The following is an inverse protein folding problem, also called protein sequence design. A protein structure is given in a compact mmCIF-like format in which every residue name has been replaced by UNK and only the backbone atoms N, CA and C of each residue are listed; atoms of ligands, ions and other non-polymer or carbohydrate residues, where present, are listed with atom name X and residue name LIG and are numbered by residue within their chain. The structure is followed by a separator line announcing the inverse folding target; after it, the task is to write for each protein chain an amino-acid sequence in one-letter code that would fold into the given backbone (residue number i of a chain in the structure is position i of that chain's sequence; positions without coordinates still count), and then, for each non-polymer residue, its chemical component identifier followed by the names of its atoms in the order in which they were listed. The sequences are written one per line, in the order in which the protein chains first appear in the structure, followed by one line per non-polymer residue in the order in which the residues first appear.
data_IF_764372483976
#
_entry.id   IF_764372483976
#
_cell.length_a   1.000
_cell.length_b   1.000
_cell.length_c   1.000
_cell.angle_alpha   90.00
_cell.angle_beta   90.00
_cell.angle_gamma   90.00
#
_symmetry.space_group_name_H-M   'P 1'
#
loop_
_entity.id
_entity.type
_entity.pdbx_description
1 polymer ?
#
# COMPACT_ATOMS: atom_id res chain seq x y z
N UNK A 1 -25.34 -42.40 -16.27
CA UNK A 1 -24.09 -41.66 -16.18
C UNK A 1 -23.53 -41.42 -17.68
N UNK A 2 -23.72 -40.54 -18.43
CA UNK A 2 -23.41 -40.04 -19.92
C UNK A 2 -22.36 -40.67 -20.33
N UNK A 3 -22.24 -41.54 -20.83
CA UNK A 3 -20.23 -42.07 -21.39
C UNK A 3 -20.50 -40.96 -23.05
N UNK A 4 -20.83 -40.29 -22.92
CA UNK A 4 -20.31 -38.88 -23.76
C UNK A 4 -19.25 -38.27 -23.71
N UNK A 5 -18.48 -38.19 -22.22
CA UNK A 5 -17.49 -37.78 -22.39
C UNK A 5 -15.94 -39.14 -22.60
N UNK A 6 -16.69 -40.01 -22.44
CA UNK A 6 -15.70 -41.28 -23.49
C UNK A 6 -15.74 -40.98 -24.39
N UNK A 7 -17.31 -40.79 -25.12
CA UNK A 7 -16.96 -41.25 -26.57
C UNK A 7 -16.50 -39.84 -27.47
N UNK A 8 -16.26 -38.85 -26.57
CA UNK A 8 -15.75 -37.31 -26.99
C UNK A 8 -13.95 -37.79 -26.83
N UNK A 9 -13.81 -38.25 -26.14
CA UNK A 9 -12.06 -38.63 -26.41
C UNK A 9 -11.61 -39.29 -27.15
N UNK A 10 -12.55 -40.68 -26.94
CA UNK A 10 -11.91 -41.45 -28.25
C UNK A 10 -12.06 -41.24 -29.38
N UNK A 11 -12.90 -40.26 -30.02
CA UNK A 11 -13.67 -40.08 -31.35
C UNK A 11 -14.33 -41.15 -31.95
N UNK A 12 -14.69 -42.30 -30.85
CA UNK A 12 -15.37 -43.74 -31.74
C UNK A 12 -16.53 -43.99 -30.53
N UNK A 13 -17.80 -44.71 -30.96
CA UNK A 13 -18.21 -44.92 -30.15
C UNK A 13 -18.01 -46.41 -29.29
N UNK A 14 -17.40 -46.89 -28.29
CA UNK A 14 -17.20 -48.18 -27.91
C UNK A 14 -17.64 -49.10 -27.86
N UNK A 15 -19.29 -49.14 -28.11
CA UNK A 15 -19.78 -50.69 -28.18
C UNK A 15 -19.74 -51.01 -29.86
N UNK A 16 -19.73 -49.90 -30.93
CA UNK A 16 -19.82 -50.09 -32.16
C UNK A 16 -18.41 -50.60 -32.52
N UNK A 17 -17.56 -50.06 -31.54
CA UNK A 17 -16.17 -50.72 -32.12
C UNK A 17 -15.93 -52.41 -31.36
N UNK A 18 -16.74 -52.46 -30.29
CA UNK A 18 -16.67 -53.89 -30.63
C UNK A 18 -17.65 -54.79 -30.70
N UNK A 19 -18.70 -54.59 -31.50
CA UNK A 19 -19.50 -54.63 -32.96
C UNK A 19 -18.69 -55.09 -34.13
N UNK A 20 -18.16 -53.96 -34.61
CA UNK A 20 -17.44 -54.54 -35.55
C UNK A 20 -16.16 -55.20 -35.29
N UNK A 21 -15.36 -54.91 -34.14
CA UNK A 21 -14.31 -56.12 -34.19
C UNK A 21 -14.69 -57.58 -33.92
N UNK A 22 -15.93 -58.02 -33.02
CA UNK A 22 -16.64 -59.54 -33.31
C UNK A 22 -17.13 -59.93 -34.31
N UNK A 23 -17.66 -58.95 -35.09
CA UNK A 23 -17.70 -59.10 -36.83
C UNK A 23 -16.48 -59.30 -37.57
N UNK A 24 -15.45 -59.05 -37.24
CA UNK A 24 -14.07 -59.03 -37.84
C UNK A 24 -13.70 -60.20 -37.13
N UNK A 25 -13.91 -60.64 -36.45
CA UNK A 25 -12.99 -62.00 -35.83
C UNK A 25 -14.16 -63.55 -36.40
N UNK A 26 -15.34 -63.10 -36.19
CA UNK A 26 -16.15 -64.34 -36.51
C UNK A 26 -15.97 -64.26 -38.35
N UNK A 27 -15.81 -63.11 -39.00
CA UNK A 27 -15.36 -63.27 -40.15
C UNK A 27 -13.76 -64.51 -40.65
N UNK A 28 -13.01 -64.05 -39.92
CA UNK A 28 -12.19 -64.62 -39.78
C UNK A 28 -11.77 -66.22 -39.88
N UNK A 29 -12.83 -66.28 -38.56
CA UNK A 29 -12.95 -67.69 -38.08
C UNK A 29 -13.51 -68.66 -39.32
N UNK A 30 -14.46 -67.92 -40.10
CA UNK A 30 -15.21 -68.16 -40.96
C UNK A 30 -13.79 -68.77 -42.49
N UNK A 31 -13.21 -67.28 -42.50
CA UNK A 31 -12.78 -67.76 -44.00
C UNK A 31 -11.40 -68.45 -43.40
N UNK A 32 -10.87 -68.79 -42.55
CA UNK A 32 -9.43 -69.92 -41.87
C UNK A 32 -10.83 -71.07 -41.83
N UNK A 33 -11.59 -71.67 -41.46
CA UNK A 33 -12.30 -72.66 -41.48
C UNK A 33 -12.61 -73.27 -43.28
N UNK A 34 -12.70 -72.15 -43.96
CA UNK A 34 -13.31 -72.10 -45.07
C UNK A 34 -11.80 -72.55 -46.05
N UNK A 35 -10.95 -72.33 -45.74
CA UNK A 35 -9.43 -72.13 -46.50
C UNK A 35 -8.91 -73.32 -45.95
N UNK A 36 -8.87 -73.72 -44.57
CA UNK A 36 -7.51 -74.37 -44.14
C UNK A 36 -7.98 -75.60 -44.04
N UNK A 37 -9.60 -75.89 -43.95
CA UNK A 37 -10.21 -77.43 -43.72
C UNK A 37 -11.24 -77.61 -44.96
N UNK A 38 -10.90 -77.16 -46.19
CA UNK A 38 -11.33 -77.48 -47.52
C UNK A 38 -11.31 -79.06 -48.18
N UNK A 39 -10.11 -79.76 -47.15
CA UNK A 39 -10.49 -81.20 -47.43
C UNK A 39 -11.58 -81.81 -46.62
N UNK A 40 -11.99 -81.13 -45.41
CA UNK A 40 -12.87 -81.95 -44.57
C UNK A 40 -14.75 -81.87 -45.00
N UNK A 41 -15.40 -82.95 -44.96
CA UNK A 41 -16.83 -82.90 -44.93
C UNK A 41 -17.26 -81.54 -44.74
N UNK A 42 -18.42 -81.23 -45.41
CA UNK A 42 -18.99 -79.94 -45.38
C UNK A 42 -20.25 -80.19 -43.86
N UNK A 43 -20.27 -81.44 -43.64
CA UNK A 43 -21.00 -81.69 -42.32
C UNK A 43 -20.13 -81.40 -41.05
N UNK A 44 -19.25 -81.59 -41.37
CA UNK A 44 -18.44 -81.48 -40.35
C UNK A 44 -17.57 -80.51 -40.04
N UNK A 45 -17.42 -79.43 -41.16
CA UNK A 45 -16.82 -78.02 -40.89
C UNK A 45 -18.07 -77.25 -40.76
N UNK A 46 -19.24 -77.41 -40.86
CA UNK A 46 -20.36 -77.05 -40.31
C UNK A 46 -19.93 -76.99 -38.94
N UNK A 47 -20.53 -78.07 -38.21
CA UNK A 47 -20.12 -78.36 -37.13
C UNK A 47 -19.37 -77.51 -36.01
N UNK A 48 -17.99 -77.88 -36.76
CA UNK A 48 -16.86 -76.96 -36.40
C UNK A 48 -17.18 -75.61 -35.97
N UNK A 49 -17.50 -75.02 -36.95
CA UNK A 49 -17.57 -73.43 -37.58
C UNK A 49 -18.88 -72.93 -36.21
N UNK A 50 -20.07 -73.87 -36.12
CA UNK A 50 -20.66 -73.34 -35.25
C UNK A 50 -20.19 -73.52 -33.70
N UNK A 51 -19.56 -74.40 -33.42
CA UNK A 51 -19.14 -74.66 -32.27
C UNK A 51 -17.71 -73.58 -31.62
N UNK A 52 -17.15 -73.54 -33.04
CA UNK A 52 -15.86 -72.52 -32.74
C UNK A 52 -16.30 -70.60 -32.66
N UNK A 53 -17.73 -70.75 -33.47
CA UNK A 53 -18.41 -69.74 -33.26
C UNK A 53 -19.36 -69.40 -31.98
N UNK A 54 -20.21 -70.18 -31.65
CA UNK A 54 -20.38 -70.26 -30.38
C UNK A 54 -19.53 -70.19 -28.60
N UNK A 55 -18.39 -70.49 -28.67
CA UNK A 55 -17.30 -70.50 -27.86
C UNK A 55 -16.80 -68.68 -28.11
N UNK A 56 -16.22 -68.61 -28.96
CA UNK A 56 -15.97 -67.26 -29.29
C UNK A 56 -17.09 -66.12 -28.89
N UNK A 57 -18.45 -66.17 -29.44
CA UNK A 57 -19.17 -65.64 -29.05
C UNK A 57 -19.52 -65.04 -27.38
N UNK A 58 -19.46 -66.42 -26.33
CA UNK A 58 -19.13 -66.05 -25.16
C UNK A 58 -17.81 -65.71 -24.52
N UNK A 59 -16.74 -65.85 -25.39
CA UNK A 59 -15.80 -64.74 -24.59
C UNK A 59 -15.49 -63.69 -24.83
N UNK A 60 -16.11 -63.55 -26.45
CA UNK A 60 -15.92 -61.96 -26.83
C UNK A 60 -16.97 -61.20 -25.87
N UNK A 61 -18.08 -61.91 -25.18
CA UNK A 61 -18.64 -60.67 -24.56
C UNK A 61 -18.13 -60.77 -22.93
N UNK A 62 -17.53 -61.50 -21.93
CA UNK A 62 -16.77 -61.46 -21.09
C UNK A 62 -15.31 -60.23 -21.67
N UNK A 63 -14.90 -60.22 -22.64
CA UNK A 63 -13.95 -59.53 -23.06
C UNK A 63 -14.67 -58.15 -23.05
N UNK A 64 -15.77 -57.69 -23.92
CA UNK A 64 -16.95 -56.44 -24.37
C UNK A 64 -17.08 -56.02 -22.72
N UNK A 65 -17.43 -56.78 -21.63
CA UNK A 65 -17.48 -56.51 -20.37
C UNK A 65 -16.64 -55.83 -19.62
N UNK A 66 -15.30 -56.61 -19.87
CA UNK A 66 -14.23 -56.03 -19.51
C UNK A 66 -13.55 -55.03 -20.01
N UNK A 67 -13.37 -54.78 -21.51
CA UNK A 67 -12.82 -53.64 -22.03
C UNK A 67 -13.76 -52.19 -22.03
N UNK A 68 -15.61 -52.08 -21.83
CA UNK A 68 -16.16 -51.50 -21.38
C UNK A 68 -16.04 -50.55 -20.38
N UNK A 69 -15.80 -51.50 -18.89
CA UNK A 69 -15.40 -51.26 -17.71
C UNK A 69 -13.79 -51.00 -17.04
N UNK A 70 -13.44 -51.49 -17.68
CA UNK A 70 -11.79 -51.53 -16.93
C UNK A 70 -10.72 -50.68 -18.31
N UNK A 71 -11.07 -50.50 -19.25
CA UNK A 71 -10.04 -50.26 -20.05
C UNK A 71 -10.79 -48.60 -20.81
N UNK A 72 -12.15 -48.41 -21.38
CA UNK A 72 -12.45 -47.62 -22.24
C UNK A 72 -13.44 -46.27 -21.33
N UNK A 73 -13.82 -47.10 -20.21
CA UNK A 73 -14.49 -45.75 -19.09
C UNK A 73 -13.16 -45.50 -18.19
N UNK A 74 -13.37 -44.35 -17.78
CA UNK A 74 -12.63 -43.28 -17.08
C UNK A 74 -13.18 -43.59 -15.40
N UNK A 75 -11.96 -43.44 -14.48
CA UNK A 75 -12.14 -42.73 -13.63
C UNK A 75 -13.25 -42.05 -13.08
N UNK A 76 -14.18 -42.38 -11.88
CA UNK A 76 -15.43 -41.06 -11.74
C UNK A 76 -14.43 -39.60 -10.87
N UNK A 77 -13.41 -39.64 -10.82
CA UNK A 77 -12.67 -38.30 -10.07
C UNK A 77 -11.70 -37.96 -11.51
N UNK A 78 -11.53 -38.74 -12.67
CA UNK A 78 -10.93 -38.04 -13.84
C UNK A 78 -11.66 -37.20 -14.66
N UNK A 79 -12.21 -36.46 -14.05
CA UNK A 79 -13.41 -35.36 -14.73
C UNK A 79 -12.28 -34.28 -15.35
N UNK A 80 -11.69 -33.91 -15.43
CA UNK A 80 -10.95 -32.66 -15.86
C UNK A 80 -10.32 -32.72 -17.59
N UNK A 81 -9.78 -33.95 -17.31
CA UNK A 81 -8.95 -34.51 -18.76
C UNK A 81 -9.70 -35.22 -19.96
N UNK A 82 -11.16 -35.20 -19.97
CA UNK A 82 -11.67 -35.77 -20.64
C UNK A 82 -12.42 -34.73 -21.92
N UNK A 83 -12.32 -33.83 -22.01
CA UNK A 83 -12.73 -32.88 -23.04
C UNK A 83 -11.73 -32.82 -23.84
N UNK A 84 -11.69 -33.24 -25.37
CA UNK A 84 -10.76 -32.74 -26.20
C UNK A 84 -10.86 -30.93 -27.15
N UNK A 85 -12.09 -30.33 -26.02
CA UNK A 85 -11.76 -28.94 -26.17
C UNK A 85 -11.16 -27.96 -24.70
N UNK A 86 -10.22 -28.87 -24.36
CA UNK A 86 -9.34 -28.25 -23.21
C UNK A 86 -7.68 -28.53 -24.32
N UNK A 87 -8.23 -28.05 -25.45
CA UNK A 87 -6.75 -27.81 -25.93
C UNK A 87 -7.07 -26.55 -24.77
N UNK A 88 -5.80 -26.63 -23.87
CA UNK A 88 -5.41 -25.21 -23.20
C UNK A 88 -5.14 -24.54 -24.29
N UNK A 89 -6.52 -23.56 -24.69
CA UNK A 89 -5.52 -22.12 -24.70
C UNK A 89 -4.59 -21.89 -24.07
N UNK A 90 -3.84 -21.57 -24.75
CA UNK A 90 -2.60 -20.38 -24.16
C UNK A 90 -3.22 -19.38 -24.17
N UNK A 91 -4.03 -19.89 -22.59
CA UNK A 91 -5.32 -18.45 -21.98
C UNK A 91 -3.81 -16.75 -21.85
N UNK A 92 -3.07 -16.44 -22.85
CA UNK A 92 -2.79 -15.08 -22.68
C UNK A 92 -1.84 -15.19 -21.26
N UNK A 93 -1.55 -16.27 -21.16
CA UNK A 93 -0.33 -15.86 -20.14
C UNK A 93 0.95 -14.55 -20.22
N UNK A 94 1.50 -14.58 -20.81
CA UNK A 94 1.95 -13.26 -21.93
C UNK A 94 1.19 -12.20 -21.37
N UNK A 95 -0.08 -12.22 -21.71
CA UNK A 95 -0.51 -10.35 -21.56
C UNK A 95 -0.75 -9.80 -20.20
N UNK A 96 -1.37 -11.12 -19.45
CA UNK A 96 -1.47 -11.04 -17.86
C UNK A 96 -0.03 -10.97 -17.19
N UNK A 97 0.82 -11.23 -17.52
CA UNK A 97 2.37 -11.15 -16.81
C UNK A 97 2.29 -10.04 -17.16
N UNK A 98 2.27 -9.02 -18.40
CA UNK A 98 2.92 -7.75 -18.62
C UNK A 98 1.77 -6.63 -18.20
N UNK A 99 0.66 -6.96 -17.95
CA UNK A 99 -0.60 -6.28 -17.07
C UNK A 99 -0.28 -6.22 -15.87
N UNK A 100 -0.10 -7.09 -15.24
CA UNK A 100 0.75 -6.93 -13.70
C UNK A 100 1.36 -6.61 -13.20
N UNK A 101 3.00 -6.59 -14.28
CA UNK A 101 3.92 -6.09 -14.11
C UNK A 101 3.71 -4.30 -14.37
N UNK A 102 2.76 -3.95 -15.39
CA UNK A 102 2.74 -2.60 -15.57
C UNK A 102 2.00 -1.95 -14.19
N UNK A 103 0.99 -2.38 -13.47
CA UNK A 103 -0.01 -2.38 -12.53
C UNK A 103 1.17 -2.29 -11.53
N UNK A 104 2.12 -3.51 -11.14
CA UNK A 104 3.30 -3.36 -9.87
C UNK A 104 3.92 -2.67 -10.38
N UNK A 105 4.51 -1.60 -11.04
CA UNK A 105 5.45 -0.46 -11.46
C UNK A 105 4.21 0.36 -11.73
N UNK A 106 2.90 0.89 -11.60
CA UNK A 106 2.35 2.16 -11.55
C UNK A 106 2.40 1.96 -10.08
N UNK A 107 1.84 1.09 -9.39
CA UNK A 107 2.02 1.32 -8.00
C UNK A 107 3.06 1.49 -7.38
N UNK A 108 4.41 1.16 -7.93
CA UNK A 108 5.65 1.84 -7.00
C UNK A 108 5.75 3.38 -7.44
N UNK A 109 5.46 3.46 -8.42
CA UNK A 109 5.48 5.22 -8.99
C UNK A 109 4.55 6.53 -8.39
N UNK A 110 3.27 5.75 -7.90
CA UNK A 110 1.81 6.28 -7.37
C UNK A 110 2.37 5.99 -5.58
N UNK A 111 3.52 5.29 -5.00
CA UNK A 111 3.95 5.39 -3.84
C UNK A 111 4.72 6.26 -3.47
N UNK A 112 5.88 6.55 -4.51
CA UNK A 112 6.56 7.42 -4.47
C UNK A 112 6.09 9.02 -4.91
N UNK A 113 4.97 9.09 -5.69
CA UNK A 113 4.57 10.38 -5.94
C UNK A 113 3.17 10.63 -4.72
N UNK A 114 2.91 9.93 -3.76
CA UNK A 114 2.19 9.81 -2.07
C UNK A 114 3.28 10.40 -1.89
N UNK A 115 4.12 9.86 -1.16
CA UNK A 115 5.41 10.24 -0.50
C UNK A 115 5.83 11.90 -0.68
N UNK A 116 6.38 11.99 -1.79
CA UNK A 116 6.59 13.38 -1.96
C UNK A 116 5.96 14.21 -1.92
N UNK A 117 4.59 13.94 -2.31
CA UNK A 117 3.20 15.07 -2.09
C UNK A 117 3.24 15.21 -0.51
N UNK A 118 3.42 14.55 0.53
CA UNK A 118 2.81 13.97 1.67
C UNK A 118 4.46 14.70 2.45
N UNK A 119 5.57 14.81 1.66
CA UNK A 119 6.81 16.06 2.10
C UNK A 119 6.41 17.37 1.27
N UNK A 120 5.63 17.28 0.43
CA UNK A 120 5.11 18.83 -0.06
C UNK A 120 4.29 19.80 1.05
N UNK A 121 3.28 18.69 1.31
CA UNK A 121 2.24 19.49 2.29
C UNK A 121 3.13 19.59 3.52
N UNK A 122 4.33 19.16 3.97
CA UNK A 122 4.50 19.19 5.38
C UNK A 122 5.40 20.42 5.64
N UNK A 123 6.20 21.07 3.90
CA UNK A 123 7.07 21.75 3.72
C UNK A 123 5.86 23.28 3.55
N UNK A 124 4.67 22.77 2.57
CA UNK A 124 3.90 23.94 2.70
C UNK A 124 2.99 24.79 4.06
N UNK A 125 2.79 23.51 5.14
CA UNK A 125 2.47 23.85 6.28
C UNK A 125 3.72 24.78 7.51
N UNK A 126 4.77 23.96 7.28
CA UNK A 126 5.73 25.00 7.78
C UNK A 126 5.76 26.68 7.47
N UNK A 127 5.71 26.44 5.92
CA UNK A 127 5.56 27.79 5.00
C UNK A 127 4.51 28.96 5.66
N UNK A 128 3.39 28.35 6.12
CA UNK A 128 2.23 28.78 6.47
C UNK A 128 2.51 29.28 7.57
N UNK A 129 2.98 28.40 8.49
CA UNK A 129 3.37 28.92 9.96
C UNK A 129 3.98 29.94 10.28
N UNK A 130 5.15 29.95 8.98
CA UNK A 130 6.40 31.06 9.12
C UNK A 130 5.57 32.57 8.38
N UNK A 131 4.68 32.47 7.74
CA UNK A 131 3.90 33.52 7.05
C UNK A 131 3.04 33.99 8.71
N UNK A 132 2.24 33.74 9.11
CA UNK A 132 1.38 33.64 9.97
C UNK A 132 2.08 34.38 11.34
N UNK A 133 3.22 33.74 11.45
CA UNK A 133 4.64 34.43 12.36
C UNK A 133 4.61 35.94 12.05
N UNK A 134 5.40 35.98 10.55
CA UNK A 134 5.60 37.42 9.97
C UNK A 134 4.23 38.27 9.90
N UNK A 135 3.15 37.84 9.71
CA UNK A 135 1.96 38.82 9.62
C UNK A 135 2.21 39.27 11.28
N UNK A 136 1.46 38.52 12.37
CA UNK A 136 1.70 38.54 13.33
C UNK A 136 2.54 40.11 14.06
N UNK A 137 4.14 40.07 13.57
CA UNK A 137 5.16 40.80 13.71
C UNK A 137 4.93 42.09 13.16
N UNK A 138 4.45 42.24 11.86
CA UNK A 138 3.79 42.91 11.32
C UNK A 138 2.59 44.00 11.71
N UNK A 139 1.91 43.03 12.17
CA UNK A 139 0.54 44.15 12.88
C UNK A 139 1.31 45.01 14.47
N UNK A 140 2.34 43.56 14.99
CA UNK A 140 3.08 44.33 16.18
C UNK A 140 3.81 45.87 16.04
N UNK A 141 4.14 45.65 14.63
CA UNK A 141 5.03 47.04 14.42
C UNK A 141 4.18 47.82 14.33
N UNK A 142 2.82 47.65 13.19
CA UNK A 142 2.29 48.60 13.13
C UNK A 142 1.81 49.30 14.32
N UNK A 143 0.97 48.57 15.45
CA UNK A 143 0.58 49.04 16.86
C UNK A 143 1.67 49.80 17.66
N UNK A 144 2.74 49.12 17.31
CA UNK A 144 4.18 50.01 18.19
C UNK A 144 3.91 51.31 17.42
N UNK A 145 4.24 51.28 15.48
CA UNK A 145 4.25 52.66 15.59
C UNK A 145 3.11 53.72 15.44
N UNK A 146 1.72 53.97 15.58
CA UNK A 146 1.07 54.11 16.56
C UNK A 146 1.29 54.98 17.48
N UNK A 147 2.10 53.98 18.56
CA UNK A 147 2.10 54.18 19.92
C UNK A 147 3.09 55.39 19.92
N UNK A 148 3.85 55.28 18.70
CA UNK A 148 5.19 56.39 18.82
C UNK A 148 4.72 57.39 17.90
N UNK A 149 3.41 57.20 17.25
CA UNK A 149 2.90 58.80 16.70
C UNK A 149 2.19 59.45 17.87
N UNK A 150 1.82 58.27 18.70
CA UNK A 150 1.15 59.31 19.63
C UNK A 150 1.90 59.70 20.88
N UNK A 151 2.56 59.26 21.11
CA UNK A 151 4.12 59.54 22.13
C UNK A 151 4.89 60.83 21.87
N UNK A 152 5.09 61.22 19.93
CA UNK A 152 5.26 62.17 19.72
C UNK A 152 4.23 63.42 19.99
N UNK A 153 3.16 63.29 19.62
CA UNK A 153 2.34 64.39 20.08
C UNK A 153 2.55 64.78 21.08
N UNK A 154 2.15 63.76 22.06
CA UNK A 154 2.71 63.75 23.69
C UNK A 154 3.20 64.54 24.28
N UNK A 155 4.66 64.25 23.43
CA UNK A 155 5.94 65.01 23.71
C UNK A 155 5.68 66.43 22.99
N UNK A 156 5.23 66.48 21.96
CA UNK A 156 4.80 68.09 21.74
C UNK A 156 4.41 69.05 22.21
N UNK A 157 3.27 68.64 22.61
CA UNK A 157 2.30 68.85 23.47
C UNK A 157 2.79 69.40 25.00
N UNK A 158 3.53 68.72 25.70
CA UNK A 158 4.82 68.63 26.59
C UNK A 158 5.74 69.92 25.81
N UNK A 159 6.57 69.77 24.94
CA UNK A 159 7.23 71.47 25.03
C UNK A 159 6.27 71.92 24.70
N UNK A 160 4.81 72.24 24.33
CA UNK A 160 4.53 73.47 24.06
C UNK A 160 4.16 74.05 25.49
N UNK A 161 3.83 73.28 26.24
CA UNK A 161 3.39 73.57 27.86
C UNK A 161 4.75 73.97 28.28
N UNK A 162 5.88 73.34 28.26
CA UNK A 162 6.89 73.96 28.94
C UNK A 162 7.51 75.13 28.82
N UNK A 163 7.32 75.32 27.06
CA UNK A 163 7.72 76.62 26.24
C UNK A 163 6.68 77.67 26.82
N UNK A 164 5.40 77.30 27.59
CA UNK A 164 4.69 78.62 27.93
C UNK A 164 4.33 78.80 29.41
N UNK A 165 5.24 77.66 30.08
CA UNK A 165 4.96 77.72 31.72
C UNK A 165 6.11 79.01 31.90
N UNK A 166 5.89 80.18 32.10
CA UNK A 166 6.72 81.36 32.77
C UNK A 166 7.62 79.47 33.90
N UNK A 167 8.38 79.29 33.97
CA UNK A 167 9.16 78.87 34.66
C UNK A 167 10.61 79.48 34.79
N UNK A 168 10.66 80.46 35.70
CA UNK A 168 11.25 81.88 36.18
C UNK A 168 11.57 82.53 35.23
N UNK A 169 11.16 84.02 35.04
CA UNK A 169 12.78 85.26 34.91
C UNK A 169 13.74 84.37 34.89
N UNK A 170 14.52 84.35 33.99
CA UNK A 170 15.51 83.68 34.20
C UNK A 170 16.58 84.42 35.53
N UNK A 171 16.65 84.01 37.00
CA UNK A 171 17.14 84.81 37.46
C UNK A 171 17.93 83.62 37.99
N UNK A 172 19.57 83.37 37.68
CA UNK A 172 20.37 82.58 37.76
C UNK A 172 20.67 82.36 38.75
N UNK A 173 20.10 83.17 40.18
CA UNK A 173 20.42 82.74 41.42
C UNK A 173 19.52 81.16 41.97
N UNK A 174 18.13 81.68 41.40
CA UNK A 174 17.19 80.39 41.33
C UNK A 174 17.73 78.83 41.06
N UNK A 175 18.37 79.15 39.87
CA UNK A 175 19.10 77.73 39.20
C UNK A 175 20.21 76.97 39.89
N UNK A 176 21.10 78.58 40.57
CA UNK A 176 21.98 78.04 41.03
C UNK A 176 21.80 77.73 42.78
N UNK A 177 20.59 78.22 43.41
CA UNK A 177 20.10 77.47 44.57
C UNK A 177 19.58 75.92 44.34
N UNK A 178 19.04 75.47 43.12
CA UNK A 178 18.81 74.23 42.74
C UNK A 178 19.77 73.24 42.61
N UNK A 179 20.85 74.23 42.09
CA UNK A 179 21.72 72.98 41.66
C UNK A 179 22.85 72.93 43.41
N UNK A 180 23.21 73.86 44.07
CA UNK A 180 23.51 73.88 45.63
C UNK A 180 22.86 72.69 46.67
N UNK A 181 21.37 73.06 46.12
CA UNK A 181 20.64 72.34 47.08
C UNK A 181 20.61 70.65 46.52
N UNK A 182 20.97 70.05 45.09
CA UNK A 182 21.54 68.91 44.27
C UNK A 182 22.47 68.23 45.23
N UNK A 183 23.84 69.56 44.99
CA UNK A 183 24.78 69.19 45.76
C UNK A 183 24.61 68.62 47.18
N UNK A 184 24.12 69.57 48.15
CA UNK A 184 24.13 69.16 49.74
C UNK A 184 23.47 67.88 49.43
N UNK A 185 22.43 67.41 48.98
CA UNK A 185 21.71 66.03 48.95
C UNK A 185 22.60 65.08 48.93
N UNK A 186 23.38 65.37 47.90
CA UNK A 186 24.49 64.30 47.38
C UNK A 186 25.22 63.83 48.65
N UNK A 187 25.80 65.05 49.12
CA UNK A 187 26.57 64.93 50.31
C UNK A 187 26.11 64.40 51.55
N UNK A 188 24.82 63.99 51.80
CA UNK A 188 24.47 63.80 52.99
C UNK A 188 24.04 62.47 52.33
N UNK A 189 23.50 61.92 51.12
CA UNK A 189 23.31 61.01 51.09
C UNK A 189 25.19 59.78 51.00
N UNK A 190 26.46 60.65 50.64
CA UNK A 190 27.45 60.12 50.97
C UNK A 190 27.69 59.76 52.19
N UNK A 191 27.16 60.77 53.03
CA UNK A 191 27.93 60.73 54.32
C UNK A 191 27.04 59.45 54.91
N UNK A 192 25.73 59.56 55.05
CA UNK A 192 24.87 58.34 55.55
C UNK A 192 25.45 56.83 55.12
N UNK A 193 25.84 56.73 54.16
CA UNK A 193 26.30 55.61 53.45
C UNK A 193 27.73 55.37 54.24
N UNK A 194 28.77 56.17 54.14
CA UNK A 194 30.15 56.25 55.35
C UNK A 194 29.33 55.74 56.26
N UNK A 195 28.66 56.27 57.33
CA UNK A 195 28.10 55.85 58.71
C UNK A 195 27.53 54.23 58.78
N UNK A 196 27.08 54.04 57.68
CA UNK A 196 26.20 52.96 57.31
C UNK A 196 27.30 51.85 57.21
N UNK A 197 28.34 52.27 56.46
CA UNK A 197 29.47 51.30 56.04
C UNK A 197 30.48 51.41 57.58
N UNK A 198 30.51 51.98 58.49
CA UNK A 198 31.60 52.14 59.63
C UNK A 198 31.08 51.94 60.88
N UNK A 199 28.90 50.99 60.45
CA UNK A 199 28.58 50.63 61.57
C UNK A 199 28.25 49.08 61.55
N UNK A 200 28.64 48.74 59.95
CA UNK A 200 29.25 47.52 60.01
C UNK A 200 30.38 46.63 60.41
N UNK A 201 29.97 46.17 62.01
CA UNK A 201 31.12 46.11 62.61
C UNK A 201 31.56 44.14 61.67
N UNK A 202 32.87 44.21 61.52
CA UNK A 202 33.32 43.12 60.65
C UNK A 202 33.71 42.07 61.71
N UNK A 203 33.24 41.65 62.75
CA UNK A 203 33.54 41.12 63.56
C UNK A 203 32.46 40.41 63.84
N UNK A 204 31.40 40.76 63.67
CA UNK A 204 30.16 40.12 64.03
C UNK A 204 29.85 39.12 62.78
N UNK A 205 29.97 39.63 61.72
CA UNK A 205 29.91 38.78 60.38
C UNK A 205 31.09 37.17 60.06
N UNK A 206 31.89 37.51 60.97
CA UNK A 206 33.40 36.53 60.91
C UNK A 206 33.05 35.52 61.89
N UNK A 207 32.28 35.73 63.04
CA UNK A 207 31.33 34.68 63.82
C UNK A 207 30.09 33.87 63.31
N UNK A 208 30.19 34.18 62.12
CA UNK A 208 28.65 33.85 61.06
C UNK A 208 28.54 32.88 60.60
N UNK A 209 30.21 32.68 59.87
CA UNK A 209 30.32 31.80 59.02
C UNK A 209 31.46 30.18 59.27
N UNK A 210 31.88 30.40 61.14
CA UNK A 210 32.31 29.38 61.41
C UNK A 210 31.38 28.72 62.51
#
# INVERSE_FOLDING_TARGET
MSDNGEIEFFEFVPTDFLNDLQTSIEDLICKFIDNEFSFIKSVKKKEIKSLLLESTKKNLFLFRFFVLKNIIHFPPKFVPERKKVDYIEENHIEPILREYFNIKNNLKDLKIQIKNEKENQKMLKHEKIQLENLLKNENELKETALCLLNLKDKHKRLQDYVRKIPFYSLDDENFKSLLEHRELRSEMLKKELKEMQGSVDVDYLHNLIV
#
